data_IF_553919768822
#
_entry.id   IF_553919768822
#
_cell.length_a   1.000
_cell.length_b   1.000
_cell.length_c   1.000
_cell.angle_alpha   90.00
_cell.angle_beta   90.00
_cell.angle_gamma   90.00
#
_symmetry.space_group_name_H-M   'P 1'
#
loop_
_entity.id
_entity.type
_entity.pdbx_description
1 polymer ?
#
# COMPACT_ATOMS: atom_id res chain seq x y z
N UNK A 1 -9.49 6.04 -10.70
CA UNK A 1 -8.98 7.29 -11.34
C UNK A 1 -7.74 8.09 -10.87
N UNK A 2 -7.47 8.12 -10.15
CA UNK A 2 -6.63 8.49 -9.11
C UNK A 2 -4.61 8.14 -9.50
N UNK A 3 -5.21 6.76 -9.48
CA UNK A 3 -3.39 5.97 -10.10
C UNK A 3 -3.16 6.71 -11.68
N UNK A 4 -4.18 6.81 -12.53
CA UNK A 4 -4.04 7.21 -13.66
C UNK A 4 -3.63 8.75 -13.57
N UNK A 5 -4.13 9.59 -12.79
CA UNK A 5 -4.22 11.39 -12.93
C UNK A 5 -2.53 11.07 -12.31
N UNK A 6 -2.16 10.51 -10.99
CA UNK A 6 -0.98 10.43 -11.09
C UNK A 6 0.13 10.22 -11.79
N UNK A 7 -0.12 9.07 -12.03
CA UNK A 7 0.77 8.62 -13.20
C UNK A 7 1.15 9.65 -14.66
N UNK A 8 -0.22 9.84 -15.02
CA UNK A 8 -0.10 11.12 -16.48
C UNK A 8 0.95 12.38 -15.18
N UNK A 9 0.59 12.84 -14.39
CA UNK A 9 1.23 13.70 -13.58
C UNK A 9 2.45 13.29 -13.45
N UNK A 10 3.07 12.31 -12.80
CA UNK A 10 4.33 11.70 -12.81
C UNK A 10 5.04 11.52 -14.05
N UNK A 11 4.42 11.19 -15.22
CA UNK A 11 5.01 10.95 -16.69
C UNK A 11 5.28 12.39 -17.53
N UNK A 12 4.41 13.63 -17.41
CA UNK A 12 4.30 14.41 -17.76
C UNK A 12 5.60 15.15 -16.76
N UNK A 13 5.62 15.57 -15.47
CA UNK A 13 6.60 15.69 -15.08
C UNK A 13 7.87 15.44 -15.59
N UNK A 14 8.36 14.00 -15.41
CA UNK A 14 9.32 13.30 -15.87
C UNK A 14 9.78 13.55 -17.17
N UNK A 15 8.75 14.16 -17.90
CA UNK A 15 9.16 14.76 -19.57
C UNK A 15 9.40 16.14 -19.46
N UNK A 16 8.95 16.94 -18.89
CA UNK A 16 8.92 18.30 -18.71
C UNK A 16 10.13 18.73 -18.19
N UNK A 17 10.54 17.66 -17.62
CA UNK A 17 11.83 17.70 -16.70
C UNK A 17 13.40 17.14 -17.42
N UNK A 18 13.12 16.26 -18.01
CA UNK A 18 14.14 15.64 -19.51
C UNK A 18 13.93 16.65 -20.82
N UNK A 19 12.88 17.53 -20.66
CA UNK A 19 13.28 18.08 -21.96
C UNK A 19 14.21 19.51 -21.35
N UNK A 20 13.68 20.00 -20.17
CA UNK A 20 14.23 20.96 -19.85
C UNK A 20 15.78 21.18 -19.44
N UNK A 21 16.19 20.16 -19.02
CA UNK A 21 17.91 19.53 -18.29
C UNK A 21 18.42 19.14 -19.27
N UNK A 22 17.96 18.14 -20.62
CA UNK A 22 19.10 17.43 -21.11
C UNK A 22 19.50 16.07 -20.57
N UNK A 23 18.55 15.71 -19.67
CA UNK A 23 18.70 14.32 -19.65
C UNK A 23 19.45 14.07 -18.04
N UNK A 24 20.13 15.33 -17.41
CA UNK A 24 20.66 15.45 -15.91
C UNK A 24 19.95 16.07 -14.85
N UNK A 25 19.00 15.35 -14.43
CA UNK A 25 18.74 15.90 -13.10
C UNK A 25 19.30 16.62 -12.37
N UNK A 26 19.30 17.85 -11.80
CA UNK A 26 19.68 18.41 -10.72
C UNK A 26 19.10 17.68 -9.25
N UNK A 27 19.60 17.44 -8.71
CA UNK A 27 19.62 16.68 -7.07
C UNK A 27 18.15 17.77 -6.92
N UNK A 28 18.55 18.75 -6.69
CA UNK A 28 16.53 19.57 -6.47
C UNK A 28 15.54 19.20 -7.03
N UNK A 29 15.53 18.69 -8.28
CA UNK A 29 14.56 17.88 -9.13
C UNK A 29 14.18 16.85 -8.96
N UNK A 30 15.05 15.70 -8.41
CA UNK A 30 15.06 14.66 -8.07
C UNK A 30 14.26 14.62 -6.80
N UNK A 31 14.45 15.71 -5.90
CA UNK A 31 14.01 15.55 -4.27
C UNK A 31 12.16 16.08 -5.29
N UNK A 32 12.17 16.68 -5.50
CA UNK A 32 10.88 17.52 -6.22
C UNK A 32 10.21 16.23 -7.07
N UNK A 33 10.48 15.56 -7.88
CA UNK A 33 9.69 14.07 -8.43
C UNK A 33 9.59 13.39 -7.16
N UNK A 34 10.35 13.18 -6.07
CA UNK A 34 10.05 11.97 -4.73
C UNK A 34 9.41 12.47 -4.21
N UNK A 35 9.14 14.26 -3.65
CA UNK A 35 8.03 14.43 -3.28
C UNK A 35 6.85 14.15 -3.40
N UNK A 36 6.93 14.70 -4.89
CA UNK A 36 5.27 14.65 -5.81
C UNK A 36 4.90 13.04 -5.94
N UNK A 37 5.67 12.31 -6.17
CA UNK A 37 5.54 10.60 -5.76
C UNK A 37 5.28 10.27 -4.20
N UNK A 38 5.75 10.72 -3.35
CA UNK A 38 5.35 10.46 -1.88
C UNK A 38 3.93 10.81 -1.59
N UNK A 39 3.39 12.21 -2.13
CA UNK A 39 2.24 12.48 -1.73
C UNK A 39 1.42 11.81 -2.55
N UNK A 40 1.39 11.25 -3.51
CA UNK A 40 0.22 9.77 -4.40
C UNK A 40 0.24 9.02 -4.39
N UNK A 41 1.31 8.38 -2.86
CA UNK A 41 1.11 7.25 -2.64
C UNK A 41 0.45 7.44 -1.17
N UNK A 42 0.64 8.78 -0.33
CA UNK A 42 0.03 9.27 0.78
C UNK A 42 -1.60 9.06 0.29
N UNK A 43 -1.50 9.92 -0.95
CA UNK A 43 -3.08 10.37 -0.81
C UNK A 43 -3.90 8.94 -1.47
N UNK A 44 -2.96 8.20 -2.32
CA UNK A 44 -3.71 6.80 -2.42
C UNK A 44 -4.12 5.81 -1.32
N UNK A 45 -2.93 6.07 -0.22
CA UNK A 45 -3.25 4.72 1.31
C UNK A 45 -4.58 5.73 1.90
N UNK A 46 -4.66 7.13 2.15
CA UNK A 46 -5.78 7.94 2.47
C UNK A 46 -7.25 7.40 1.93
N UNK A 47 -7.19 7.18 0.57
CA UNK A 47 -8.25 6.40 -0.05
C UNK A 47 -8.45 5.46 0.00
N UNK A 48 -7.68 4.36 0.41
CA UNK A 48 -8.01 2.72 0.62
C UNK A 48 -8.02 3.11 1.71
N UNK A 49 -8.01 3.98 2.71
CA UNK A 49 -8.60 3.90 4.16
C UNK A 49 -10.06 4.80 4.28
N UNK A 50 -10.28 5.47 3.77
CA UNK A 50 -11.29 5.46 3.32
C UNK A 50 -12.74 5.11 3.25
N UNK A 51 -12.28 3.91 1.85
CA UNK A 51 -12.92 2.84 1.42
C UNK A 51 -13.30 1.71 2.53
N UNK A 52 -11.89 1.41 3.55
CA UNK A 52 -12.10 0.85 4.25
C UNK A 52 -13.31 1.15 5.50
N UNK A 53 -13.26 2.27 5.42
CA UNK A 53 -14.16 2.85 6.67
C UNK A 53 -15.45 2.72 6.15
N UNK A 54 -15.75 2.97 4.49
CA UNK A 54 -16.88 2.85 4.30
C UNK A 54 -17.50 1.48 3.93
N UNK A 55 -16.67 0.65 4.09
CA UNK A 55 -16.92 -0.94 3.99
C UNK A 55 -17.29 -1.22 5.63
N UNK A 56 -17.09 -0.46 6.39
CA UNK A 56 -17.13 -0.90 7.55
C UNK A 56 -16.50 -1.65 8.61
N UNK A 57 -15.29 -1.54 7.99
CA UNK A 57 -14.29 -2.38 8.76
C UNK A 57 -13.41 -2.04 10.11
N UNK A 58 -13.88 -0.72 10.00
CA UNK A 58 -13.07 -0.05 11.17
C UNK A 58 -14.28 0.48 12.56
N UNK A 59 -15.00 -0.51 13.46
CA UNK A 59 -16.14 -0.08 13.88
C UNK A 59 -16.03 -0.61 15.17
N UNK A 60 -16.37 0.06 16.15
CA UNK A 60 -16.48 -0.47 17.69
C UNK A 60 -17.60 -1.90 18.16
N UNK A 61 -17.85 -2.53 17.06
CA UNK A 61 -18.57 -3.32 17.60
C UNK A 61 -18.04 -4.83 17.02
N UNK A 62 -17.10 -5.94 17.41
CA UNK A 62 -17.38 -6.54 17.00
C UNK A 62 -17.64 -7.71 15.72
N UNK A 63 -17.26 -8.60 15.47
CA UNK A 63 -17.61 -9.75 14.37
C UNK A 63 -19.17 -9.59 13.70
N UNK A 64 -20.12 -8.17 13.24
CA UNK A 64 -21.01 -8.28 12.76
C UNK A 64 -20.41 -8.54 10.91
N UNK A 65 -20.79 -9.72 10.37
CA UNK A 65 -20.74 -9.93 8.83
C UNK A 65 -21.41 -9.28 8.22
N UNK A 66 -20.37 -8.64 7.61
CA UNK A 66 -21.25 -7.52 6.57
C UNK A 66 -21.80 -8.26 4.95
N UNK A 67 -23.03 -8.72 5.02
CA UNK A 67 -24.07 -9.35 4.56
C UNK A 67 -23.96 -8.47 3.44
N UNK A 68 -23.48 -7.10 2.93
CA UNK A 68 -24.12 -6.21 1.71
C UNK A 68 -22.67 -6.67 0.80
N UNK A 69 -23.28 -7.21 -0.86
CA UNK A 69 -22.37 -6.97 -1.52
C UNK A 69 -21.45 -5.57 -1.62
N UNK A 70 -22.06 -4.69 -1.50
CA UNK A 70 -21.39 -3.17 -1.76
C UNK A 70 -20.19 -3.05 -0.77
N UNK A 71 -20.21 -3.93 0.21
CA UNK A 71 -18.90 -3.57 1.37
C UNK A 71 -17.83 -4.37 0.64
N UNK A 72 -18.25 -5.74 -0.23
CA UNK A 72 -17.34 -6.21 -0.52
C UNK A 72 -16.53 -5.65 -1.98
N UNK A 73 -17.40 -5.10 -2.50
CA UNK A 73 -16.71 -4.53 -3.63
C UNK A 73 -16.02 -3.10 -3.19
N UNK A 74 -16.24 -2.35 -2.49
CA UNK A 74 -15.76 -1.25 -1.85
C UNK A 74 -14.41 -2.35 -1.38
N UNK A 75 -13.86 -2.94 -0.88
CA UNK A 75 -12.81 -3.96 -0.26
C UNK A 75 -11.83 -4.21 -1.58
N UNK A 76 -12.62 -4.51 -2.75
CA UNK A 76 -11.83 -5.26 -4.05
C UNK A 76 -11.74 -3.86 -4.40
N UNK A 77 -11.92 -2.89 -4.80
CA UNK A 77 -11.24 -1.12 -5.29
C UNK A 77 -10.51 -0.80 -3.96
N UNK A 78 -10.46 -0.75 -2.91
CA UNK A 78 -9.80 -0.65 -1.75
C UNK A 78 -8.21 -1.74 -1.77
N UNK A 79 -8.41 -2.72 -2.63
CA UNK A 79 -7.36 -3.92 -2.86
C UNK A 79 -6.74 -3.30 -4.14
N UNK A 80 -7.65 -3.39 -5.13
CA UNK A 80 -6.92 -3.23 -6.54
C UNK A 80 -6.14 -1.25 -6.22
N UNK A 81 -6.65 -0.51 -5.38
CA UNK A 81 -5.90 0.71 -5.67
C UNK A 81 -4.37 0.84 -4.93
N UNK A 82 -4.26 -0.19 -3.87
CA UNK A 82 -3.20 -0.65 -2.80
C UNK A 82 -2.05 -1.17 -4.04
N UNK A 83 -2.74 -2.71 -4.71
CA UNK A 83 -1.80 -3.20 -5.72
C UNK A 83 -1.23 -2.57 -6.79
N UNK A 84 -2.03 -1.83 -7.26
CA UNK A 84 -1.78 -0.60 -8.63
C UNK A 84 -0.52 0.21 -8.11
N UNK A 85 -0.83 0.29 -7.13
CA UNK A 85 0.55 1.32 -6.18
C UNK A 85 1.36 0.69 -5.69
N UNK A 86 1.20 -0.78 -5.36
CA UNK A 86 2.52 -1.63 -5.18
C UNK A 86 3.43 -1.84 -6.45
N UNK A 87 2.81 -2.02 -7.96
CA UNK A 87 2.77 -2.14 -8.86
C UNK A 87 3.84 -1.33 -9.41
N UNK A 88 3.24 0.12 -9.54
CA UNK A 88 3.66 1.21 -9.49
C UNK A 88 5.16 1.56 -8.76
N UNK A 89 4.68 1.38 -7.59
CA UNK A 89 6.16 1.20 -6.99
C UNK A 89 7.21 0.47 -6.86
N UNK A 90 7.10 -1.06 -8.04
CA UNK A 90 8.11 -1.81 -8.46
C UNK A 90 8.43 -1.16 -9.52
N UNK A 91 7.92 -0.94 -10.65
CA UNK A 91 7.84 -1.18 -11.69
C UNK A 91 9.12 -0.03 -11.77
N UNK A 92 9.33 1.49 -11.45
CA UNK A 92 9.62 2.67 -11.65
C UNK A 92 11.47 2.48 -11.50
N UNK A 93 12.00 3.17 -12.21
CA UNK A 93 13.85 2.92 -11.84
C UNK A 93 14.08 3.31 -10.65
N UNK A 94 13.75 4.22 -9.97
CA UNK A 94 14.40 5.08 -9.14
C UNK A 94 13.89 3.97 -7.93
N UNK A 95 13.57 2.85 -7.82
CA UNK A 95 12.45 2.24 -7.05
C UNK A 95 13.08 0.62 -7.09
N UNK A 96 13.53 0.22 -8.13
CA UNK A 96 14.04 -0.75 -8.48
C UNK A 96 16.03 -0.89 -7.87
N UNK A 97 16.33 0.76 -8.02
CA UNK A 97 17.50 0.52 -8.02
C UNK A 97 17.85 0.94 -6.54
N UNK A 98 17.06 0.24 -5.00
CA UNK A 98 17.76 0.49 -3.87
C UNK A 98 19.18 0.15 -3.69
N UNK A 99 19.93 -0.56 -4.25
CA UNK A 99 21.14 -0.77 -4.49
C UNK A 99 22.07 0.35 -5.22
N UNK A 100 21.11 1.21 -6.21
CA UNK A 100 22.44 1.82 -6.42
C UNK A 100 22.46 2.97 -6.32
N UNK A 101 21.54 3.39 -5.36
CA UNK A 101 20.85 4.76 -4.59
C UNK A 101 21.91 5.16 -3.40
N UNK A 102 23.24 6.06 -4.03
CA UNK A 102 23.91 5.93 -2.35
C UNK A 102 23.14 7.31 -1.48
N UNK A 103 22.37 7.90 -1.67
CA UNK A 103 21.75 8.81 -0.73
C UNK A 103 20.42 8.00 -0.02
N UNK A 104 20.97 8.40 1.67
CA UNK A 104 19.80 7.90 2.44
C UNK A 104 18.30 8.43 2.23
N UNK A 105 18.52 9.91 1.87
CA UNK A 105 17.32 10.68 1.63
C UNK A 105 16.32 10.93 0.29
N UNK A 106 16.98 9.70 -0.47
CA UNK A 106 15.99 8.85 -1.40
C UNK A 106 15.60 7.68 -0.95
N UNK A 107 16.06 7.19 -0.23
CA UNK A 107 15.85 5.44 0.04
C UNK A 107 14.72 5.36 1.01
N UNK A 108 15.20 6.74 2.42
CA UNK A 108 14.37 6.48 3.35
C UNK A 108 12.53 6.22 3.21
N UNK A 109 12.57 7.80 2.14
CA UNK A 109 10.83 7.70 1.68
C UNK A 109 10.37 6.64 0.98
N UNK A 110 11.26 6.54 0.04
CA UNK A 110 11.44 5.49 -0.76
C UNK A 110 10.62 4.15 -0.02
N UNK A 111 11.07 3.65 0.96
CA UNK A 111 10.80 2.32 1.57
C UNK A 111 9.33 2.51 2.83
N UNK A 112 9.84 3.93 3.23
CA UNK A 112 8.41 4.25 3.96
C UNK A 112 6.67 3.77 3.01
N UNK A 113 7.10 4.14 1.88
CA UNK A 113 5.75 4.15 0.96
C UNK A 113 5.50 2.89 0.71
N UNK A 114 6.73 2.41 0.57
CA UNK A 114 6.28 0.78 0.18
C UNK A 114 5.68 -0.39 1.39
N UNK A 115 6.31 0.49 2.69
CA UNK A 115 5.59 -0.15 3.64
C UNK A 115 3.96 0.34 3.91
N UNK A 116 4.44 1.54 3.44
CA UNK A 116 2.56 2.20 3.78
C UNK A 116 1.61 1.47 3.14
N UNK A 117 2.35 1.11 1.38
CA UNK A 117 0.74 0.53 0.71
C UNK A 117 0.98 -0.99 0.87
N UNK A 118 1.98 -1.81 1.20
CA UNK A 118 1.78 -3.23 1.48
C UNK A 118 1.34 -3.57 2.60
N UNK A 119 1.47 -2.22 3.92
CA UNK A 119 0.35 -2.56 4.98
C UNK A 119 -0.68 -2.50 5.04
N UNK A 120 -0.79 -1.26 4.53
CA UNK A 120 -2.95 -0.78 3.73
C UNK A 120 -3.21 -2.45 2.99
N UNK A 121 -2.66 -2.99 1.75
CA UNK A 121 -2.68 -3.86 1.19
C UNK A 121 -3.53 -5.51 2.07
N UNK A 122 -2.62 -5.30 3.13
CA UNK A 122 -2.86 -6.29 3.93
C UNK A 122 -4.04 -6.16 4.81
N UNK A 123 -4.01 -4.93 5.59
CA UNK A 123 -5.55 -4.88 6.29
C UNK A 123 -6.80 -5.35 4.98
N UNK A 124 -6.51 -4.71 3.65
CA UNK A 124 -7.75 -4.97 3.01
C UNK A 124 -7.57 -6.31 2.65
N UNK A 125 -6.53 -7.49 2.72
CA UNK A 125 -6.68 -8.94 1.91
C UNK A 125 -7.54 -9.45 3.86
N UNK A 126 -7.06 -8.65 4.54
CA UNK A 126 -7.59 -10.06 6.12
C UNK A 126 -9.01 -9.57 5.82
N UNK A 127 -9.94 -7.74 5.50
CA UNK A 127 -10.74 -7.41 5.73
C UNK A 127 -11.24 -8.42 4.98
N UNK A 128 -11.11 -8.85 3.67
CA UNK A 128 -11.66 -9.67 2.43
C UNK A 128 -12.04 -10.98 2.99
N UNK A 129 -11.13 -11.11 4.26
CA UNK A 129 -11.01 -13.21 4.23
C UNK A 129 -10.07 -14.23 3.54
N UNK A 130 -8.85 -12.89 3.11
CA UNK A 130 -7.93 -13.70 2.47
C UNK A 130 -6.63 -13.57 2.88
N UNK A 131 -6.65 -14.58 4.15
CA UNK A 131 -5.69 -14.68 4.87
C UNK A 131 -3.97 -14.87 4.27
N UNK A 132 -4.06 -15.62 3.07
CA UNK A 132 -2.89 -16.27 2.42
C UNK A 132 -2.38 -15.11 2.07
N UNK A 133 -3.21 -14.09 0.84
CA UNK A 133 -2.48 -12.56 0.66
C UNK A 133 -2.24 -12.13 1.91
N UNK A 134 -2.81 -11.48 2.66
CA UNK A 134 -2.88 -10.73 3.76
C UNK A 134 -1.63 -10.77 4.54
N UNK A 135 -1.35 -12.40 4.79
CA UNK A 135 0.36 -12.55 5.18
C UNK A 135 1.61 -11.97 4.15
N UNK A 136 1.39 -12.62 2.79
CA UNK A 136 2.19 -11.93 2.05
C UNK A 136 2.26 -10.71 1.70
N UNK A 137 1.62 -9.62 1.78
CA UNK A 137 1.25 -8.37 1.71
C UNK A 137 2.10 -7.62 3.14
N UNK A 138 1.82 -8.76 4.18
CA UNK A 138 2.68 -7.86 5.69
C UNK A 138 4.10 -8.28 5.21
N UNK A 139 4.88 -9.71 5.24
CA UNK A 139 5.80 -9.96 4.89
C UNK A 139 6.42 -8.74 4.45
N UNK A 140 6.20 -8.43 3.01
CA UNK A 140 6.73 -7.69 2.22
C UNK A 140 6.21 -6.04 2.98
N UNK A 141 5.90 -5.65 3.68
CA UNK A 141 5.75 -4.78 4.24
C UNK A 141 6.94 -4.62 4.80
N UNK A 142 7.21 -6.13 6.34
CA UNK A 142 8.14 -5.84 7.52
C UNK A 142 9.96 -6.17 6.15
N UNK A 143 10.00 -6.46 5.14
CA UNK A 143 10.86 -5.73 4.72
C UNK A 143 11.66 -4.71 4.40
N UNK A 144 10.35 -3.37 4.58
CA UNK A 144 10.91 -2.34 4.43
C UNK A 144 11.02 -1.43 5.81
N UNK A 145 10.74 -2.19 7.03
CA UNK A 145 10.64 -1.82 7.91
C UNK A 145 11.72 -1.51 8.89
N UNK A 146 12.76 -0.31 8.43
CA UNK A 146 13.40 -0.35 9.71
C UNK A 146 12.96 1.17 10.51
N UNK A 147 12.08 1.60 10.48
CA UNK A 147 11.51 2.95 10.91
C UNK A 147 10.30 3.22 11.28
N UNK A 148 9.20 2.21 11.17
CA UNK A 148 7.72 2.72 11.49
C UNK A 148 7.20 2.25 13.02
N UNK A 149 6.32 3.07 13.70
CA UNK A 149 5.92 3.21 15.06
C UNK A 149 5.27 1.55 14.86
N UNK A 150 4.38 1.20 14.31
CA UNK A 150 3.43 0.48 14.39
C UNK A 150 4.78 -0.94 14.14
N UNK A 151 4.38 -2.06 15.18
CA UNK A 151 4.85 -3.42 15.05
C UNK A 151 4.15 -4.44 14.18
N UNK A 152 4.72 -4.53 12.95
CA UNK A 152 4.35 -5.33 11.92
C UNK A 152 4.12 -7.03 12.06
N UNK A 153 5.57 -6.76 12.84
CA UNK A 153 6.18 -8.39 13.60
C UNK A 153 5.09 -8.82 13.97
N UNK A 154 4.50 -8.27 15.46
CA UNK A 154 3.07 -8.97 15.74
C UNK A 154 2.09 -9.35 15.29
N UNK A 155 1.50 -8.87 14.16
CA UNK A 155 0.35 -8.98 13.46
C UNK A 155 0.91 -9.86 12.83
N UNK A 156 1.71 -10.34 12.28
CA UNK A 156 2.64 -11.21 11.52
C UNK A 156 1.94 -12.70 12.07
N UNK A 157 2.45 -12.95 13.58
CA UNK A 157 2.31 -14.10 14.34
C UNK A 157 1.15 -13.83 14.55
N UNK A 158 0.06 -13.58 14.66
CA UNK A 158 -1.33 -13.31 15.33
C UNK A 158 -2.10 -13.70 14.08
N UNK A 159 -1.27 -13.04 12.58
CA UNK A 159 -1.99 -13.56 11.04
C UNK A 159 -1.75 -15.46 10.98
N UNK A 160 -0.04 -16.08 11.22
CA UNK A 160 0.13 -17.12 11.44
C UNK A 160 -0.25 -18.30 12.38
N UNK A 161 -0.64 -17.85 13.21
CA UNK A 161 -1.50 -17.99 14.33
C UNK A 161 -2.94 -18.51 13.89
N UNK A 162 -3.53 -17.37 12.98
CA UNK A 162 -5.47 -17.72 12.44
C UNK A 162 -5.02 -18.33 11.08
N UNK A 163 -3.91 -18.86 10.33
CA UNK A 163 -4.24 -19.76 9.70
C UNK A 163 -3.62 -20.82 10.18
N UNK A 164 -3.30 -21.83 11.17
CA UNK A 164 -3.41 -22.95 11.90
C UNK A 164 -4.49 -23.03 12.32
N UNK A 165 -5.41 -22.55 12.46
CA UNK A 165 -6.77 -22.65 13.38
C UNK A 165 -8.20 -23.07 12.46
N UNK A 166 -8.09 -22.05 10.88
CA UNK A 166 -8.69 -22.09 10.39
C UNK A 166 -9.42 -22.91 9.06
N UNK A 167 -10.56 -23.76 9.01
CA UNK A 167 -11.31 -24.03 7.74
C UNK A 167 -10.66 -24.29 6.45
N UNK A 168 -10.54 -25.33 6.11
CA UNK A 168 -11.30 -25.64 4.93
C UNK A 168 -12.80 -25.35 4.64
N UNK A 169 -12.82 -24.07 3.61
CA UNK A 169 -13.95 -24.17 2.63
C UNK A 169 -15.38 -23.30 3.29
N UNK A 170 -14.96 -22.70 3.53
CA UNK A 170 -15.81 -21.07 3.93
C UNK A 170 -15.92 -19.81 2.73
N UNK A 171 -16.94 -19.54 2.37
CA UNK A 171 -17.01 -18.27 1.90
C UNK A 171 -16.43 -17.11 1.79
N UNK A 172 -15.77 -15.93 1.26
CA UNK A 172 -14.86 -15.01 1.65
C UNK A 172 -15.91 -13.88 2.37
N UNK A 173 -15.22 -14.16 3.65
CA UNK A 173 -16.18 -13.46 4.89
C UNK A 173 -15.59 -12.34 5.57
N UNK A 174 -16.09 -11.38 5.35
CA UNK A 174 -15.38 -9.93 5.66
C UNK A 174 -15.12 -9.62 7.18
N UNK A 175 -13.92 -9.73 7.54
CA UNK A 175 -13.48 -9.58 8.88
C UNK A 175 -13.52 -7.99 9.21
N UNK A 176 -14.48 -7.24 10.74
CA UNK A 176 -14.02 -6.31 11.27
C UNK A 176 -13.11 -6.27 12.09
N UNK A 177 -12.26 -4.95 12.09
CA UNK A 177 -11.34 -4.58 13.14
C UNK A 177 -12.00 -4.11 14.25
N UNK A 178 -11.27 -4.37 15.80
CA UNK A 178 -10.73 -3.52 16.56
C UNK A 178 -9.64 -2.92 17.04
N UNK A 179 -9.62 -1.45 17.28
CA UNK A 179 -8.48 -1.02 17.06
C UNK A 179 -7.37 -1.07 18.21
#
# INVERSE_FOLDING_TARGET
>A
MVCKYARLVYDCQLDCIRSNYGGFLSPSTEDTVLMLWSATCTTAADLVEVLCHLAGTFGPKGLEVADASDSVALLQEARKVAEEMISFLSDKPYCAQEESMTSDAVQIPVRKQKFLMSFKAHIVCKALGDVDAAIGYLEDAIKYYSESPENPVEKLHELKAERGTGNEGSVPRVVRWTS
#
